data_IF_802608706264
#
_entry.id   IF_802608706264
#
_cell.length_a   1.000
_cell.length_b   1.000
_cell.length_c   1.000
_cell.angle_alpha   90.00
_cell.angle_beta   90.00
_cell.angle_gamma   90.00
#
_symmetry.space_group_name_H-M   'P 1'
#
loop_
_entity.id
_entity.type
_entity.pdbx_description
1 polymer ?
#
# COMPACT_ATOMS: atom_id res chain seq x y z
N UNK A 1 13.66 -30.55 -4.37
CA UNK A 1 12.52 -30.08 -4.19
C UNK A 1 11.25 -30.45 -4.40
N UNK A 2 11.16 -31.76 -3.63
CA UNK A 2 9.61 -32.75 -4.69
C UNK A 2 8.66 -32.61 -4.04
N UNK A 3 8.06 -31.93 -2.92
CA UNK A 3 7.10 -31.44 -2.13
C UNK A 3 6.38 -30.04 -3.27
N UNK A 4 5.35 -30.95 -3.20
CA UNK A 4 3.92 -29.85 -3.95
C UNK A 4 4.21 -28.46 -3.49
N UNK A 5 4.12 -27.64 -4.21
CA UNK A 5 4.26 -26.45 -3.96
C UNK A 5 2.80 -25.99 -2.96
N UNK A 6 2.75 -25.18 -2.32
CA UNK A 6 1.66 -24.30 -1.61
C UNK A 6 0.62 -23.54 -2.80
N UNK A 7 -0.99 -23.28 -2.37
CA UNK A 7 -2.10 -23.03 -3.21
C UNK A 7 -1.53 -21.46 -3.39
N UNK A 8 -0.88 -20.75 -2.92
CA UNK A 8 -0.21 -19.18 -2.65
C UNK A 8 1.13 -19.44 -4.18
N UNK A 9 1.53 -20.55 -4.57
CA UNK A 9 2.48 -20.76 -5.50
C UNK A 9 4.09 -20.96 -4.28
N UNK A 10 3.82 -20.48 -3.62
CA UNK A 10 5.36 -20.95 -2.87
C UNK A 10 5.60 -22.26 -2.49
N UNK A 11 6.64 -22.35 -2.02
CA UNK A 11 7.30 -23.86 -2.08
C UNK A 11 6.93 -23.89 -0.53
N UNK A 12 7.15 -25.57 -0.53
CA UNK A 12 6.51 -26.10 0.53
C UNK A 12 7.35 -25.89 2.22
N UNK A 13 7.39 -25.56 3.05
CA UNK A 13 7.92 -24.92 4.25
C UNK A 13 7.57 -26.20 5.50
N UNK A 14 8.53 -26.08 5.80
CA UNK A 14 8.26 -28.05 6.77
C UNK A 14 8.44 -27.31 8.44
N UNK A 15 9.08 -25.82 8.78
CA UNK A 15 9.62 -24.98 9.32
C UNK A 15 9.73 -23.54 8.60
N UNK A 16 9.84 -22.72 9.55
CA UNK A 16 10.10 -21.19 9.54
C UNK A 16 10.62 -20.86 10.82
N UNK A 17 11.43 -20.05 10.79
CA UNK A 17 11.90 -18.78 11.93
C UNK A 17 11.45 -17.81 11.10
N UNK A 18 11.01 -16.67 12.66
CA UNK A 18 11.16 -15.53 12.46
C UNK A 18 12.44 -14.82 12.58
N UNK A 19 13.43 -13.57 11.83
CA UNK A 19 14.35 -13.13 12.35
C UNK A 19 13.74 -11.78 12.95
N UNK A 20 13.70 -11.32 14.42
CA UNK A 20 13.66 -10.10 14.49
C UNK A 20 12.78 -10.35 15.96
N UNK A 21 12.55 -9.65 16.80
CA UNK A 21 11.70 -9.51 17.95
C UNK A 21 10.57 -9.35 17.37
N UNK A 22 9.13 -9.95 17.59
CA UNK A 22 7.63 -9.54 17.17
C UNK A 22 7.31 -8.24 18.18
N UNK A 23 7.94 -7.54 17.88
CA UNK A 23 7.54 -6.33 19.11
C UNK A 23 6.11 -5.56 18.60
N UNK A 24 5.13 -6.48 19.50
CA UNK A 24 3.89 -6.35 19.54
C UNK A 24 3.87 -4.89 20.42
N UNK A 25 4.92 -4.56 20.58
CA UNK A 25 5.14 -3.02 21.46
C UNK A 25 5.12 -1.95 20.46
N UNK A 26 4.71 -0.91 20.80
CA UNK A 26 5.15 -0.01 20.75
C UNK A 26 6.61 0.57 19.84
N UNK A 27 6.29 1.28 18.21
CA UNK A 27 7.78 0.91 17.82
C UNK A 27 9.09 2.40 18.50
N UNK A 28 10.14 1.93 18.68
CA UNK A 28 11.13 2.93 19.80
C UNK A 28 10.55 3.94 18.89
N UNK A 29 11.08 5.12 19.87
CA UNK A 29 11.26 6.86 19.42
C UNK A 29 12.57 6.72 17.74
N UNK A 30 13.26 5.63 18.03
CA UNK A 30 14.25 5.89 16.79
C UNK A 30 13.49 5.63 15.42
N UNK A 31 12.71 4.47 15.62
CA UNK A 31 11.94 3.83 14.23
C UNK A 31 11.16 5.21 14.08
N UNK A 32 10.38 5.81 15.26
CA UNK A 32 9.42 6.99 14.70
C UNK A 32 9.84 7.99 13.73
N UNK A 33 11.18 8.48 13.88
CA UNK A 33 12.03 9.02 13.90
C UNK A 33 12.15 9.25 12.33
N UNK A 34 12.49 7.72 12.33
CA UNK A 34 12.87 7.01 10.60
C UNK A 34 11.78 7.08 9.83
N UNK A 35 10.58 6.58 10.18
CA UNK A 35 8.99 6.87 9.39
C UNK A 35 8.82 8.48 9.23
N UNK A 36 8.76 9.13 10.02
CA UNK A 36 8.32 10.45 9.41
C UNK A 36 9.59 10.68 8.93
N UNK A 37 10.64 10.89 8.83
CA UNK A 37 11.66 11.32 7.60
C UNK A 37 11.09 10.77 6.30
N UNK A 38 10.87 9.55 6.18
CA UNK A 38 10.60 8.81 4.95
C UNK A 38 9.36 9.30 4.43
N UNK A 39 8.03 9.99 5.38
CA UNK A 39 6.60 10.02 5.17
C UNK A 39 6.83 11.32 4.43
N UNK A 40 7.58 12.45 5.27
CA UNK A 40 8.00 13.62 4.31
C UNK A 40 8.79 13.73 3.42
N UNK A 41 9.78 12.90 2.92
CA UNK A 41 10.63 12.98 1.96
C UNK A 41 9.84 12.59 0.75
N UNK A 42 9.13 11.51 1.53
CA UNK A 42 8.18 11.14 0.00
C UNK A 42 6.59 11.53 -0.65
N UNK A 43 6.17 12.97 0.93
CA UNK A 43 5.39 13.85 0.66
C UNK A 43 5.75 14.81 -0.29
N UNK A 44 7.57 15.46 -0.07
CA UNK A 44 8.18 16.68 -0.71
C UNK A 44 8.18 16.17 -2.08
N UNK A 45 8.86 14.97 -1.91
CA UNK A 45 8.47 14.24 -3.75
C UNK A 45 7.82 14.30 -4.11
N UNK A 46 6.65 14.35 -3.87
CA UNK A 46 5.46 14.16 -4.82
C UNK A 46 4.64 15.37 -5.37
N UNK A 47 4.75 16.50 -4.02
CA UNK A 47 4.58 17.78 -4.00
C UNK A 47 5.49 18.86 -5.32
N UNK A 48 7.42 18.32 -5.30
CA UNK A 48 7.93 19.07 -6.58
C UNK A 48 7.69 18.95 -7.43
N UNK A 49 7.06 17.06 -7.73
CA UNK A 49 6.62 16.23 -9.01
C UNK A 49 5.31 17.48 -9.42
N UNK A 50 4.41 17.04 -8.75
CA UNK A 50 2.67 18.06 -9.01
C UNK A 50 3.39 19.54 -9.30
N UNK A 51 3.68 19.99 -8.70
CA UNK A 51 4.35 21.35 -9.38
C UNK A 51 5.08 21.38 -10.43
N UNK A 52 5.69 20.74 -10.69
CA UNK A 52 6.19 20.75 -12.22
C UNK A 52 5.33 19.75 -13.20
N UNK A 53 4.12 19.33 -13.04
CA UNK A 53 3.65 18.88 -13.56
C UNK A 53 2.32 19.92 -13.81
N UNK A 54 2.03 20.93 -12.76
CA UNK A 54 1.06 21.62 -12.87
C UNK A 54 1.69 22.81 -13.76
N UNK A 55 2.95 23.24 -13.34
CA UNK A 55 3.42 24.86 -13.85
C UNK A 55 3.79 24.55 -15.65
N UNK A 56 4.42 22.96 -16.14
CA UNK A 56 4.81 23.18 -16.82
C UNK A 56 3.73 22.37 -18.38
N UNK A 57 3.41 21.24 -17.63
CA UNK A 57 2.39 20.55 -18.62
C UNK A 57 0.99 21.77 -18.99
N UNK A 58 0.37 23.10 -18.21
CA UNK A 58 -0.51 23.29 -19.04
C UNK A 58 -0.33 24.14 -20.12
N UNK A 59 0.87 23.61 -20.63
CA UNK A 59 0.81 24.51 -22.22
C UNK A 59 0.37 23.61 -23.10
N UNK A 60 -0.38 22.39 -23.56
CA UNK A 60 -1.20 21.59 -24.10
C UNK A 60 -2.69 21.92 -23.81
N UNK A 61 -2.98 22.66 -24.69
CA UNK A 61 -4.42 22.59 -25.17
C UNK A 61 -5.40 21.55 -24.79
N UNK A 62 -5.73 20.56 -24.01
CA UNK A 62 -6.98 19.64 -24.41
C UNK A 62 -6.38 18.23 -23.64
N UNK A 63 -6.40 18.02 -22.46
CA UNK A 63 -7.13 16.83 -22.24
C UNK A 63 -7.05 16.53 -20.62
N UNK A 64 -8.37 16.84 -20.15
CA UNK A 64 -8.91 16.65 -19.06
C UNK A 64 -9.35 15.53 -18.74
N UNK A 65 -7.91 14.75 -17.95
CA UNK A 65 -8.25 13.31 -17.67
C UNK A 65 -9.22 13.54 -16.37
N UNK A 66 -10.69 13.25 -16.49
CA UNK A 66 -10.92 13.03 -14.90
C UNK A 66 -10.74 11.91 -14.45
N UNK A 67 -10.43 12.08 -13.51
CA UNK A 67 -10.34 10.99 -11.94
C UNK A 67 -11.22 10.72 -12.15
N UNK A 68 -12.30 9.61 -12.40
CA UNK A 68 -13.53 8.84 -12.08
C UNK A 68 -12.73 8.48 -11.19
N UNK A 69 -13.18 8.85 -9.62
CA UNK A 69 -13.39 7.47 -8.50
C UNK A 69 -14.75 7.43 -8.79
N UNK A 70 -14.99 6.34 -9.11
CA UNK A 70 -16.07 5.18 -8.85
C UNK A 70 -16.45 4.91 -7.92
N UNK A 71 -17.28 4.91 -6.83
CA UNK A 71 -17.49 4.04 -6.11
C UNK A 71 -17.93 2.94 -5.96
N UNK A 72 -17.35 1.86 -4.94
CA UNK A 72 -17.58 1.01 -4.20
C UNK A 72 -18.07 0.86 -3.00
N UNK A 73 -19.03 1.71 -2.98
CA UNK A 73 -19.52 1.52 -1.64
C UNK A 73 -21.16 0.16 -1.69
N UNK A 74 -20.19 -0.97 -1.53
CA UNK A 74 -21.73 -2.25 -1.14
C UNK A 74 -20.48 -3.51 -0.50
N UNK A 75 -20.95 -3.69 0.30
CA UNK A 75 -20.86 -5.11 0.53
C UNK A 75 -21.60 -4.94 2.23
N UNK A 76 -23.23 -4.82 2.10
CA UNK A 76 -24.19 -5.61 2.87
C UNK A 76 -23.60 -7.26 2.87
N UNK A 77 -23.05 -7.50 3.64
CA UNK A 77 -23.39 -9.31 4.08
C UNK A 77 -24.71 -9.42 5.09
N UNK A 78 -25.53 -9.01 4.49
CA UNK A 78 -27.24 -9.84 4.35
C UNK A 78 -27.05 -11.67 4.66
N UNK A 79 -26.65 -11.69 5.48
CA UNK A 79 -26.51 -13.82 5.89
C UNK A 79 -27.63 -13.63 6.19
N UNK A 80 -29.18 -13.82 6.16
CA UNK A 80 -29.96 -14.32 6.76
C UNK A 80 -31.21 -15.56 5.26
N UNK A 81 -30.52 -16.97 5.19
CA UNK A 81 -31.86 -17.33 5.44
C UNK A 81 -30.85 -19.27 5.69
N UNK A 82 -31.37 -20.20 6.72
CA UNK A 82 -32.70 -20.70 7.33
C UNK A 82 -32.31 -21.93 6.53
N UNK A 83 -31.81 -23.27 7.84
CA UNK A 83 -32.72 -24.05 7.94
C UNK A 83 -32.81 -25.32 6.96
#
# INVERSE_FOLDING_TARGET
MLKKKQSNGYYHCESSIVIGDKNGGEPDDAELVRLSKRLVENAVLKAVQQYLEETQNKNKPGDGSSVKTEEADRNGTDSDNRK
#
